data_IF_581183049791
#
_entry.id   IF_581183049791
#
_cell.length_a   1.000
_cell.length_b   1.000
_cell.length_c   1.000
_cell.angle_alpha   90.00
_cell.angle_beta   90.00
_cell.angle_gamma   90.00
#
_symmetry.space_group_name_H-M   'P 1'
#
loop_
_entity.id
_entity.type
_entity.pdbx_description
1 polymer ?
#
# COMPACT_ATOMS: atom_id res chain seq x y z
N UNK A 1 -11.51 -28.58 2.76
CA UNK A 1 -12.69 -27.80 2.88
C UNK A 1 -14.35 -28.61 2.84
N UNK A 2 -15.11 -28.47 3.97
CA UNK A 2 -16.35 -29.18 4.56
C UNK A 2 -17.34 -29.10 3.12
N UNK A 3 -17.87 -30.03 2.27
CA UNK A 3 -18.89 -29.69 1.60
C UNK A 3 -20.18 -28.81 1.79
N UNK A 4 -20.60 -28.58 3.31
CA UNK A 4 -21.49 -27.28 3.69
C UNK A 4 -20.45 -26.06 2.92
N UNK A 5 -19.48 -25.84 3.38
CA UNK A 5 -18.69 -24.49 3.15
C UNK A 5 -18.38 -24.61 1.93
N UNK A 6 -18.42 -25.87 0.48
CA UNK A 6 -18.41 -25.75 -0.54
C UNK A 6 -19.52 -25.24 -1.60
N UNK A 7 -20.68 -25.72 -1.00
CA UNK A 7 -22.41 -25.10 -1.15
C UNK A 7 -22.03 -24.17 -1.06
N UNK A 8 -22.11 -23.24 0.62
CA UNK A 8 -21.88 -21.91 0.68
C UNK A 8 -21.50 -21.40 -0.20
N UNK A 9 -20.23 -21.25 -0.66
CA UNK A 9 -19.05 -20.99 -1.59
C UNK A 9 -19.94 -20.84 -3.23
N UNK A 10 -19.95 -22.08 -3.67
CA UNK A 10 -20.69 -21.83 -5.00
C UNK A 10 -21.76 -21.00 -4.86
N UNK A 11 -22.89 -21.16 -3.66
CA UNK A 11 -24.20 -20.31 -3.55
C UNK A 11 -23.65 -18.77 -3.98
N UNK A 12 -22.50 -18.41 -3.06
CA UNK A 12 -22.03 -17.08 -2.87
C UNK A 12 -21.59 -16.73 -4.40
N UNK A 13 -20.70 -17.58 -4.98
CA UNK A 13 -20.12 -17.34 -6.48
C UNK A 13 -21.67 -16.91 -7.66
N UNK A 14 -22.60 -17.35 -7.53
CA UNK A 14 -23.93 -17.16 -8.06
C UNK A 14 -24.02 -15.46 -7.40
N UNK A 15 -23.93 -15.04 -6.57
CA UNK A 15 -24.33 -13.93 -5.81
C UNK A 15 -23.59 -12.88 -6.58
N UNK A 16 -22.04 -13.47 -6.47
CA UNK A 16 -20.61 -12.35 -7.27
C UNK A 16 -21.14 -11.90 -8.89
N UNK A 17 -21.93 -12.82 -9.18
CA UNK A 17 -22.30 -12.33 -10.49
C UNK A 17 -22.94 -10.67 -10.77
N UNK A 18 -24.14 -10.56 -9.48
CA UNK A 18 -25.01 -9.08 -9.21
C UNK A 18 -23.66 -8.26 -8.63
N UNK A 19 -22.90 -8.33 -7.84
CA UNK A 19 -21.85 -7.58 -7.24
C UNK A 19 -20.75 -8.36 -6.50
N UNK A 20 -19.78 -7.94 -6.61
CA UNK A 20 -18.70 -7.89 -5.78
C UNK A 20 -18.66 -8.55 -4.55
N UNK A 21 -18.00 -9.83 -4.15
CA UNK A 21 -18.23 -10.46 -2.49
C UNK A 21 -16.57 -10.34 -2.16
N UNK A 22 -16.43 -10.05 -0.95
CA UNK A 22 -15.30 -10.12 -0.32
C UNK A 22 -14.29 -11.39 -0.06
N UNK A 23 -13.71 -11.71 -0.14
CA UNK A 23 -13.34 -12.98 -0.29
C UNK A 23 -11.81 -12.97 0.85
N UNK A 24 -11.67 -14.44 1.38
CA UNK A 24 -10.63 -14.83 1.91
C UNK A 24 -10.19 -16.23 1.46
N UNK A 25 -8.80 -16.06 1.48
CA UNK A 25 -8.13 -17.25 0.42
C UNK A 25 -6.85 -17.95 1.86
N UNK A 26 -6.50 -19.53 1.94
CA UNK A 26 -5.87 -20.10 2.10
C UNK A 26 -5.43 -21.03 1.03
N UNK A 27 -4.21 -20.63 0.97
CA UNK A 27 -3.48 -21.97 -0.42
C UNK A 27 -3.37 -23.15 0.71
N UNK A 28 -4.00 -24.29 0.27
CA UNK A 28 -3.94 -25.89 0.79
C UNK A 28 -1.92 -26.19 0.02
N UNK A 29 -2.04 -27.20 0.59
CA UNK A 29 -0.67 -28.16 -0.16
C UNK A 29 -1.02 -28.56 -1.26
N UNK A 30 -2.07 -28.67 -1.56
CA UNK A 30 -2.51 -28.95 -2.95
C UNK A 30 -4.01 -28.17 -3.38
N UNK A 31 -4.26 -27.77 -4.40
CA UNK A 31 -5.57 -26.94 -4.86
C UNK A 31 -6.78 -27.61 -4.26
N UNK A 32 -6.98 -29.04 -4.12
CA UNK A 32 -8.57 -29.51 -3.25
C UNK A 32 -8.08 -29.33 -1.71
N UNK A 33 -6.71 -28.85 -0.91
CA UNK A 33 -7.08 -28.28 0.53
C UNK A 33 -6.89 -26.67 0.21
N UNK A 34 -7.39 -25.81 -0.60
CA UNK A 34 -7.57 -24.71 -0.80
C UNK A 34 -8.82 -24.25 0.08
N UNK A 35 -8.87 -23.51 1.30
CA UNK A 35 -9.97 -22.53 1.75
C UNK A 35 -10.45 -21.02 1.33
N UNK A 36 -11.30 -21.21 0.57
CA UNK A 36 -11.79 -19.84 0.22
C UNK A 36 -13.24 -19.65 0.78
N UNK A 37 -13.67 -18.66 1.54
CA UNK A 37 -14.63 -17.57 1.70
C UNK A 37 -14.53 -16.83 1.04
N UNK A 38 -16.27 -16.56 0.85
CA UNK A 38 -16.65 -15.24 0.31
C UNK A 38 -17.70 -14.94 1.43
N UNK A 39 -18.04 -13.38 0.98
CA UNK A 39 -19.24 -13.22 2.65
C UNK A 39 -19.68 -11.55 1.59
N UNK A 40 -20.53 -10.88 1.56
CA UNK A 40 -21.85 -9.69 1.04
C UNK A 40 -21.29 -9.08 1.90
N UNK A 41 -20.81 -9.07 3.72
CA UNK A 41 -21.04 -7.90 4.47
C UNK A 41 -19.89 -7.69 5.06
N UNK A 42 -18.87 -9.11 5.32
CA UNK A 42 -17.98 -9.03 6.55
C UNK A 42 -16.71 -8.63 5.09
N UNK A 43 -15.47 -7.99 5.40
CA UNK A 43 -14.49 -7.76 4.59
C UNK A 43 -13.76 -8.78 4.35
N UNK A 44 -13.14 -8.64 3.38
CA UNK A 44 -11.83 -9.57 2.93
C UNK A 44 -10.52 -10.14 3.75
N UNK A 45 -10.69 -9.14 5.27
CA UNK A 45 -9.73 -9.89 6.08
C UNK A 45 -10.28 -10.65 7.12
N UNK A 46 -11.18 -10.46 7.44
CA UNK A 46 -12.25 -11.23 8.25
C UNK A 46 -12.11 -12.64 7.43
N UNK A 47 -12.60 -12.48 6.23
CA UNK A 47 -12.80 -13.97 5.42
C UNK A 47 -11.33 -14.68 5.13
N UNK A 48 -10.09 -14.09 5.25
CA UNK A 48 -8.87 -14.56 5.36
C UNK A 48 -9.07 -14.80 6.80
N UNK A 49 -8.63 -14.11 7.68
CA UNK A 49 -9.10 -14.99 9.05
C UNK A 49 -9.60 -16.14 9.17
N UNK A 50 -10.73 -15.94 8.71
CA UNK A 50 -11.45 -17.46 8.62
C UNK A 50 -11.15 -18.61 7.91
N UNK A 51 -10.45 -18.14 6.62
CA UNK A 51 -10.03 -19.55 5.49
C UNK A 51 -8.53 -19.32 6.03
N UNK A 52 -7.71 -18.76 7.25
CA UNK A 52 -6.38 -19.01 7.76
C UNK A 52 -6.58 -20.39 8.99
N UNK A 53 -8.00 -19.67 9.66
CA UNK A 53 -8.24 -21.28 10.82
C UNK A 53 -8.58 -22.88 10.18
N UNK A 54 -9.39 -22.29 9.18
CA UNK A 54 -9.07 -24.29 8.45
C UNK A 54 -8.31 -24.45 7.55
N UNK A 55 -7.33 -23.36 7.14
CA UNK A 55 -6.39 -23.70 5.88
C UNK A 55 -5.37 -24.59 6.81
N UNK A 56 -4.76 -25.16 5.99
CA UNK A 56 -3.17 -26.01 6.42
C UNK A 56 -1.92 -25.26 6.13
N UNK A 57 -1.88 -24.23 5.66
CA UNK A 57 -0.53 -22.72 5.31
C UNK A 57 -0.95 -22.04 5.89
N UNK A 58 -0.02 -21.08 5.92
CA UNK A 58 0.26 -19.78 6.28
C UNK A 58 0.09 -18.82 4.95
N UNK A 59 -0.21 -19.69 3.88
CA UNK A 59 -0.10 -18.76 2.77
C UNK A 59 -1.81 -18.75 2.61
N UNK A 60 -1.54 -17.02 2.47
CA UNK A 60 -2.97 -16.44 2.62
C UNK A 60 -3.05 -15.11 2.02
N UNK A 61 -4.44 -14.80 1.21
CA UNK A 61 -5.13 -13.46 0.89
C UNK A 61 -5.95 -13.29 0.57
N UNK A 62 -6.37 -12.06 0.38
CA UNK A 62 -7.92 -11.62 0.35
C UNK A 62 -8.32 -10.45 -0.62
N UNK A 63 -9.53 -10.27 -0.55
CA UNK A 63 -10.19 -9.29 -1.59
C UNK A 63 -11.62 -9.29 -1.90
N UNK A 64 -11.68 -8.83 -2.98
CA UNK A 64 -12.59 -8.91 -3.62
C UNK A 64 -13.00 -9.54 -4.92
N UNK A 65 -13.94 -10.51 -5.03
CA UNK A 65 -14.04 -11.18 -6.33
C UNK A 65 -15.55 -11.01 -7.07
N UNK A 66 -15.44 -10.40 -8.39
CA UNK A 66 -16.25 -10.47 -9.23
C UNK A 66 -16.95 -11.43 -10.63
N UNK A 67 -17.52 -12.13 -10.83
CA UNK A 67 -17.75 -13.32 -11.84
C UNK A 67 -18.97 -12.52 -12.80
N UNK A 68 -18.27 -12.22 -14.54
CA UNK A 68 -18.81 -11.81 -15.30
C UNK A 68 -19.29 -13.22 -16.14
N UNK A 69 -20.11 -13.50 -16.69
CA UNK A 69 -20.32 -14.69 -17.82
C UNK A 69 -19.46 -16.03 -17.09
N UNK A 70 -18.28 -16.62 -17.86
CA UNK A 70 -17.82 -17.69 -17.35
C UNK A 70 -16.03 -17.08 -16.87
N UNK A 71 -16.22 -15.55 -16.35
CA UNK A 71 -14.77 -15.37 -15.69
C UNK A 71 -15.08 -14.88 -14.26
N UNK A 72 -14.41 -15.28 -13.80
CA UNK A 72 -13.98 -14.84 -12.28
C UNK A 72 -13.01 -14.21 -12.07
N UNK A 73 -13.18 -13.26 -11.46
CA UNK A 73 -12.02 -11.63 -11.53
C UNK A 73 -11.76 -11.40 -9.94
N UNK A 74 -10.46 -12.31 -9.38
CA UNK A 74 -10.04 -11.61 -8.14
C UNK A 74 -9.23 -10.58 -7.51
N UNK A 75 -9.87 -9.33 -7.57
CA UNK A 75 -8.93 -7.98 -7.22
C UNK A 75 -8.23 -8.98 -5.73
N UNK A 76 -6.84 -8.69 -5.89
CA UNK A 76 -6.08 -8.81 -4.44
C UNK A 76 -5.73 -7.84 -3.99
N UNK A 77 -6.30 -7.31 -2.68
CA UNK A 77 -5.70 -6.57 -1.71
C UNK A 77 -4.59 -7.16 -0.73
N UNK A 78 -4.90 -7.95 -0.45
CA UNK A 78 -3.47 -8.58 0.35
C UNK A 78 -2.59 -9.00 -0.03
N UNK A 79 -1.67 -10.06 0.68
CA UNK A 79 -0.58 -10.40 -0.48
C UNK A 79 -0.69 -10.93 -1.68
N UNK A 80 0.25 -10.69 -2.55
CA UNK A 80 0.04 -11.66 -4.31
C UNK A 80 0.55 -12.74 -3.76
N UNK A 81 -0.06 -14.05 -4.00
CA UNK A 81 0.65 -15.10 -3.95
C UNK A 81 1.36 -15.96 -5.27
N UNK A 82 2.26 -16.22 -5.15
CA UNK A 82 2.69 -16.95 -6.69
C UNK A 82 1.99 -17.63 -7.36
N UNK A 83 1.28 -17.40 -8.47
CA UNK A 83 0.56 -18.84 -9.25
C UNK A 83 -0.68 -19.02 -9.17
N UNK A 84 -1.40 -17.99 -8.16
CA UNK A 84 -2.35 -18.02 -7.62
C UNK A 84 -3.76 -17.77 -8.51
N UNK A 85 -3.79 -17.37 -9.76
CA UNK A 85 -4.46 -17.64 -10.74
C UNK A 85 -4.63 -19.38 -11.26
N UNK A 86 -3.52 -20.00 -12.02
CA UNK A 86 -3.43 -21.01 -11.81
C UNK A 86 -4.01 -22.21 -10.90
N UNK A 87 -3.59 -21.85 -9.37
CA UNK A 87 -3.69 -22.75 -8.20
C UNK A 87 -5.39 -22.40 -8.30
N UNK A 88 -5.74 -20.91 -8.21
CA UNK A 88 -7.34 -21.12 -8.32
C UNK A 88 -8.38 -21.50 -9.05
N UNK A 89 -7.90 -21.77 -9.97
CA UNK A 89 -8.53 -22.32 -11.08
C UNK A 89 -8.31 -23.51 -11.47
N UNK A 90 -7.59 -24.37 -10.97
CA UNK A 90 -7.57 -25.59 -10.75
C UNK A 90 -8.37 -26.32 -9.21
N UNK A 91 -8.44 -25.20 -8.40
CA UNK A 91 -9.27 -25.89 -6.70
C UNK A 91 -10.96 -25.20 -7.73
N UNK A 92 -10.76 -24.65 -8.14
CA UNK A 92 -12.95 -24.16 -8.77
C UNK A 92 -12.86 -24.77 -9.59
N UNK A 93 -12.27 -25.95 -10.44
CA UNK A 93 -12.58 -27.08 -11.31
C UNK A 93 -12.66 -28.67 -10.85
N UNK A 94 -11.90 -28.60 -9.42
CA UNK A 94 -11.77 -29.78 -9.24
C UNK A 94 -13.52 -30.00 -7.83
N UNK A 95 -13.56 -28.92 -7.62
CA UNK A 95 -14.92 -28.19 -6.75
C UNK A 95 -16.46 -28.30 -7.41
N UNK A 96 -16.04 -28.68 -8.99
CA UNK A 96 -17.26 -28.46 -10.03
C UNK A 96 -17.06 -27.18 -10.42
N UNK A 97 -16.68 -26.62 -10.38
CA UNK A 97 -17.04 -25.01 -11.07
C UNK A 97 -16.07 -24.83 -12.44
N UNK A 98 -16.45 -24.66 -13.43
CA UNK A 98 -16.04 -24.34 -14.90
C UNK A 98 -15.66 -22.97 -15.14
N UNK A 99 -14.60 -22.26 -14.49
CA UNK A 99 -14.65 -20.98 -15.14
C UNK A 99 -13.04 -20.08 -15.13
N UNK A 100 -13.24 -19.25 -16.11
CA UNK A 100 -11.54 -19.01 -16.10
C UNK A 100 -11.28 -17.83 -14.79
N UNK A 101 -9.82 -17.86 -14.22
CA UNK A 101 -9.97 -17.13 -13.40
C UNK A 101 -8.69 -15.72 -13.82
N UNK A 102 -8.82 -14.63 -13.51
CA UNK A 102 -7.79 -13.83 -13.75
C UNK A 102 -7.96 -12.99 -11.78
N UNK A 103 -6.60 -12.72 -11.97
CA UNK A 103 -5.93 -11.78 -10.80
C UNK A 103 -6.18 -10.72 -11.13
N UNK A 104 -6.10 -9.23 -10.32
CA UNK A 104 -6.40 -8.11 -10.79
C UNK A 104 -5.52 -7.74 -9.79
N UNK A 105 -5.14 -6.49 -9.42
CA UNK A 105 -4.56 -5.61 -8.87
C UNK A 105 -5.80 -4.65 -8.25
N UNK A 106 -6.01 -3.98 -7.08
CA UNK A 106 -6.80 -3.04 -6.52
C UNK A 106 -7.53 -2.14 -7.45
N UNK A 107 -6.39 -1.39 -8.49
CA UNK A 107 -6.78 -0.80 -9.69
C UNK A 107 -7.56 -1.24 -10.40
N UNK A 108 -7.65 -2.53 -11.01
CA UNK A 108 -8.24 -3.43 -11.90
C UNK A 108 -7.15 -4.04 -12.74
N UNK A 109 -5.45 -3.79 -13.08
CA UNK A 109 -4.54 -4.64 -13.72
C UNK A 109 -4.83 -5.47 -13.71
N UNK A 110 -5.09 -6.79 -14.84
CA UNK A 110 -4.44 -8.23 -14.92
C UNK A 110 -2.72 -7.72 -14.53
N UNK A 111 -2.98 -9.14 -13.11
CA UNK A 111 -1.80 -9.69 -12.57
C UNK A 111 -1.03 -10.74 -12.92
N UNK A 112 -2.14 -11.63 -12.96
CA UNK A 112 -2.21 -12.98 -13.61
C UNK A 112 -3.61 -13.91 -14.25
N UNK A 113 -3.56 -14.15 -15.37
CA UNK A 113 -4.75 -14.91 -15.84
C UNK A 113 -4.29 -15.97 -16.72
N UNK A 114 -5.08 -17.04 -16.58
CA UNK A 114 -4.36 -18.72 -16.95
C UNK A 114 -5.33 -18.54 -18.19
N UNK A 115 -5.09 -18.20 -19.66
CA UNK A 115 -5.28 -18.77 -20.33
C UNK A 115 -4.01 -18.71 -21.53
N UNK A 116 -3.52 -19.88 -21.48
CA UNK A 116 -3.09 -20.65 -23.31
C UNK A 116 -4.32 -20.49 -24.27
N UNK A 117 -3.57 -19.69 -25.06
CA UNK A 117 -4.31 -19.87 -26.77
C UNK A 117 -4.71 -21.21 -26.91
N UNK A 118 -6.22 -21.12 -27.47
CA UNK A 118 -6.90 -21.53 -28.67
C UNK A 118 -8.48 -20.87 -28.92
N UNK A 119 -8.49 -20.18 -29.98
CA UNK A 119 -9.35 -20.21 -31.10
C UNK A 119 -10.74 -19.14 -30.61
N UNK A 120 -10.68 -18.00 -31.66
CA UNK A 120 -11.97 -17.72 -31.93
C UNK A 120 -13.61 -18.99 -31.07
N UNK A 121 -14.51 -18.29 -31.14
CA UNK A 121 -15.34 -17.56 -31.69
C UNK A 121 -16.57 -17.13 -31.46
N UNK A 122 -17.29 -16.55 -32.39
CA UNK A 122 -18.53 -15.39 -31.85
C UNK A 122 -19.68 -16.47 -31.63
N UNK A 123 -20.52 -15.96 -30.72
CA UNK A 123 -22.20 -15.97 -30.67
C UNK A 123 -22.84 -17.64 -30.30
N UNK A 124 -24.07 -17.39 -29.62
CA UNK A 124 -25.55 -18.03 -29.43
C UNK A 124 -25.49 -19.52 -29.40
N UNK A 125 -26.69 -19.90 -28.88
CA UNK A 125 -27.28 -20.73 -28.22
C UNK A 125 -27.27 -22.15 -28.80
N UNK A 126 -27.38 -23.73 -28.10
CA UNK A 126 -28.23 -24.65 -28.03
C UNK A 126 -27.59 -25.42 -27.28
N UNK A 127 -28.35 -26.60 -27.83
CA UNK A 127 -28.63 -27.77 -26.50
C UNK A 127 -28.23 -29.05 -27.22
N UNK A 128 -28.14 -30.37 -25.52
CA UNK A 128 -28.65 -31.61 -25.96
C UNK A 128 -26.91 -32.08 -26.35
N UNK A 129 -26.58 -32.64 -25.28
CA UNK A 129 -26.71 -34.42 -24.98
C UNK A 129 -25.44 -35.38 -25.52
N UNK A 130 -25.14 -36.11 -24.83
CA UNK A 130 -24.47 -37.57 -24.74
C UNK A 130 -23.32 -38.25 -24.48
N UNK A 131 -22.46 -38.72 -24.12
CA UNK A 131 -21.82 -40.34 -23.88
C UNK A 131 -20.66 -40.71 -24.94
N UNK A 132 -20.07 -40.93 -24.68
CA UNK A 132 -19.52 -42.15 -23.22
C UNK A 132 -17.42 -42.63 -23.87
N UNK A 133 -17.56 -43.34 -22.64
CA UNK A 133 -16.27 -44.18 -23.13
C UNK A 133 -14.70 -44.56 -23.32
N UNK A 134 -13.95 -45.34 -22.39
CA UNK A 134 -12.77 -46.22 -22.66
C UNK A 134 -11.66 -44.60 -22.84
N UNK A 135 -10.51 -45.10 -21.92
CA UNK A 135 -9.84 -46.12 -20.81
C UNK A 135 -8.56 -46.76 -21.69
N UNK A 136 -7.76 -46.71 -20.75
CA UNK A 136 -6.74 -48.04 -21.27
C UNK A 136 -5.07 -47.42 -21.62
N UNK A 137 -3.76 -47.54 -21.95
CA UNK A 137 -3.21 -48.09 -20.49
C UNK A 137 -2.13 -47.90 -21.20
N UNK A 138 -1.13 -48.04 -19.76
CA UNK A 138 0.46 -48.03 -19.53
C UNK A 138 1.63 -47.64 -20.79
N UNK A 139 2.54 -46.80 -20.41
CA UNK A 139 3.60 -47.36 -20.06
C UNK A 139 4.57 -46.46 -19.03
N UNK A 140 4.93 -46.96 -18.02
CA UNK A 140 6.12 -47.05 -17.15
C UNK A 140 7.95 -46.93 -17.26
N UNK A 141 8.28 -46.15 -17.47
CA UNK A 141 10.01 -46.90 -16.89
C UNK A 141 10.37 -46.09 -15.69
N UNK A 142 10.47 -46.64 -14.52
CA UNK A 142 10.94 -46.66 -13.64
C UNK A 142 12.45 -47.27 -13.48
N UNK A 143 13.35 -46.15 -12.85
CA UNK A 143 14.33 -47.11 -12.07
C UNK A 143 15.78 -46.13 -11.31
N UNK A 144 14.97 -45.69 -10.04
CA UNK A 144 15.87 -46.14 -9.21
C UNK A 144 17.12 -46.14 -8.99
N UNK A 145 17.59 -45.73 -7.97
CA UNK A 145 18.43 -46.30 -6.18
C UNK A 145 18.33 -45.06 -5.25
N UNK A 146 17.86 -45.34 -4.31
CA UNK A 146 18.29 -46.70 -3.62
C UNK A 146 20.12 -45.71 -2.68
N UNK A 147 19.70 -46.02 -1.60
CA UNK A 147 19.29 -46.45 -0.28
C UNK A 147 19.94 -45.49 0.84
N UNK A 148 18.89 -45.00 2.00
CA UNK A 148 19.26 -45.36 2.89
C UNK A 148 19.72 -44.53 4.34
N UNK A 149 19.03 -44.24 4.81
CA UNK A 149 19.36 -44.72 6.49
C UNK A 149 19.65 -43.23 7.44
N UNK A 150 18.72 -42.67 8.14
CA UNK A 150 18.53 -42.49 9.65
C UNK A 150 19.90 -41.32 9.94
N UNK A 151 18.53 -40.56 10.68
CA UNK A 151 18.91 -40.08 12.05
C UNK A 151 20.34 -39.43 12.75
N UNK A 152 20.25 -38.27 12.90
CA UNK A 152 21.18 -37.63 13.53
C UNK A 152 20.21 -35.96 14.07
N UNK A 153 20.28 -35.66 15.08
CA UNK A 153 20.65 -34.21 15.54
C UNK A 153 22.05 -33.86 14.86
N UNK A 154 22.32 -32.92 14.08
CA UNK A 154 22.91 -31.53 14.05
C UNK A 154 23.29 -30.49 13.39
N UNK A 155 23.10 -28.83 13.38
CA UNK A 155 23.72 -28.20 13.40
C UNK A 155 23.97 -28.05 11.86
N UNK A 156 23.73 -27.22 10.87
CA UNK A 156 23.79 -25.95 10.26
C UNK A 156 22.77 -25.76 9.10
N UNK A 157 21.96 -24.77 9.71
CA UNK A 157 21.55 -23.85 9.17
C UNK A 157 22.54 -22.93 9.18
N UNK A 158 23.01 -22.20 8.92
CA UNK A 158 24.20 -20.87 8.65
C UNK A 158 23.45 -19.93 9.50
N UNK A 159 22.13 -19.37 9.07
CA UNK A 159 21.22 -18.59 9.78
C UNK A 159 20.97 -19.04 11.84
N UNK A 160 20.44 -20.20 11.35
CA UNK A 160 20.56 -20.58 13.29
C UNK A 160 21.24 -20.47 14.00
N UNK A 161 22.70 -20.89 13.22
CA UNK A 161 24.11 -20.89 13.93
C UNK A 161 24.45 -19.51 14.41
N UNK A 162 24.03 -18.57 13.10
CA UNK A 162 24.40 -17.04 13.28
C UNK A 162 23.41 -16.46 14.35
N UNK A 163 21.75 -16.71 14.92
CA UNK A 163 21.06 -16.28 15.54
C UNK A 163 21.42 -17.00 16.79
N UNK A 164 22.19 -18.39 16.88
CA UNK A 164 22.50 -18.79 18.21
C UNK A 164 23.56 -17.74 19.22
N UNK A 165 24.98 -17.55 17.89
CA UNK A 165 25.67 -16.48 18.22
C UNK A 165 24.68 -15.22 18.80
N UNK A 166 23.92 -14.77 18.10
CA UNK A 166 23.51 -13.74 18.16
C UNK A 166 22.56 -13.34 19.59
N UNK A 167 21.87 -14.66 20.07
CA UNK A 167 21.07 -14.37 21.16
C UNK A 167 21.68 -15.04 22.18
N UNK A 168 23.05 -15.96 22.11
CA UNK A 168 23.92 -16.17 23.07
C UNK A 168 24.43 -14.61 23.55
N UNK A 169 24.68 -13.49 22.69
CA UNK A 169 25.34 -12.93 23.02
C UNK A 169 24.31 -11.69 24.08
N UNK A 170 23.28 -11.43 23.01
CA UNK A 170 22.19 -10.18 24.04
C UNK A 170 20.84 -11.09 24.49
N UNK A 171 20.90 -12.26 25.19
CA UNK A 171 19.56 -12.57 25.67
C UNK A 171 20.14 -12.06 27.50
N UNK A 172 21.06 -12.36 27.49
CA UNK A 172 21.82 -11.88 29.31
C UNK A 172 21.55 -10.41 29.32
N UNK A 173 22.06 -9.86 27.85
CA UNK A 173 21.77 -7.88 28.33
C UNK A 173 20.28 -7.42 28.12
N UNK A 174 19.22 -8.28 27.57
CA UNK A 174 17.49 -8.16 27.45
C UNK A 174 16.88 -8.41 28.65
N UNK A 175 17.63 -9.17 29.33
CA UNK A 175 16.96 -10.23 30.76
C UNK A 175 17.22 -8.68 31.77
N UNK A 176 18.42 -8.00 31.65
CA UNK A 176 19.04 -7.11 32.56
C UNK A 176 17.58 -5.79 32.24
N UNK A 177 16.78 -5.64 30.90
CA UNK A 177 15.35 -4.74 31.46
C UNK A 177 14.17 -5.88 31.95
N UNK A 178 14.19 -6.91 32.40
CA UNK A 178 13.40 -7.28 32.76
C UNK A 178 13.60 -7.40 34.42
N UNK A 179 12.00 -6.43 35.06
CA UNK A 179 11.63 -5.84 36.22
C UNK A 179 12.83 -4.66 36.42
N UNK A 180 13.31 -3.75 35.23
CA UNK A 180 13.78 -2.88 35.32
C UNK A 180 12.96 -1.53 35.36
N UNK A 181 13.41 -0.54 36.24
CA UNK A 181 12.52 0.68 36.12
C UNK A 181 12.94 1.73 34.83
N UNK A 182 13.73 0.99 33.90
CA UNK A 182 13.80 1.82 32.68
C UNK A 182 12.25 1.81 31.93
N UNK A 183 12.21 2.79 31.07
CA UNK A 183 11.03 3.23 30.34
C UNK A 183 11.08 2.76 29.44
N UNK A 184 11.97 2.01 28.65
CA UNK A 184 11.94 1.22 27.54
C UNK A 184 11.91 -0.46 27.49
N UNK A 185 12.29 -0.89 29.36
CA UNK A 185 12.16 -2.06 29.12
C UNK A 185 10.95 -2.68 29.19
N UNK A 186 9.61 -2.70 28.94
CA UNK A 186 8.63 -3.15 28.65
C UNK A 186 8.67 -3.85 27.07
N UNK A 187 9.03 -2.30 26.10
CA UNK A 187 9.30 -2.57 24.82
C UNK A 187 10.29 -3.80 24.78
N UNK A 188 11.79 -3.51 24.88
CA UNK A 188 12.91 -4.28 24.63
C UNK A 188 12.49 -5.09 25.34
N UNK A 189 12.03 -5.44 25.95
CA UNK A 189 11.71 -7.26 26.61
C UNK A 189 10.75 -7.54 25.28
N UNK A 190 9.39 -7.48 25.10
CA UNK A 190 8.15 -7.21 24.33
C UNK A 190 9.07 -7.97 22.62
N UNK A 191 10.10 -6.68 21.99
CA UNK A 191 10.88 -6.77 21.12
C UNK A 191 11.62 -8.16 21.05
N UNK A 192 12.49 -8.34 22.34
CA UNK A 192 13.26 -9.36 22.14
C UNK A 192 12.39 -10.52 22.50
N UNK A 193 11.44 -10.80 22.66
CA UNK A 193 10.53 -11.85 23.28
C UNK A 193 10.01 -12.48 21.60
N UNK A 194 9.99 -11.43 20.35
CA UNK A 194 9.34 -11.56 19.39
C UNK A 194 10.50 -11.73 18.29
N UNK A 195 11.77 -11.93 18.59
CA UNK A 195 12.93 -12.01 17.58
C UNK A 195 13.13 -13.38 18.57
N UNK A 196 12.57 -14.04 19.40
CA UNK A 196 12.88 -15.30 19.64
C UNK A 196 11.89 -16.19 19.60
N UNK A 197 10.73 -15.29 19.52
CA UNK A 197 9.71 -16.25 19.02
C UNK A 197 9.56 -16.34 16.96
N UNK A 198 10.41 -15.10 15.84
CA UNK A 198 10.59 -15.51 15.58
C UNK A 198 11.79 -16.74 14.73
N UNK A 199 12.52 -16.69 15.48
CA UNK A 199 13.94 -17.67 15.49
C UNK A 199 12.92 -19.35 15.65
N UNK A 200 12.08 -19.17 16.84
CA UNK A 200 11.89 -20.51 17.08
C UNK A 200 11.01 -20.85 16.04
N UNK A 201 10.05 -19.97 14.65
CA UNK A 201 9.86 -20.24 13.83
C UNK A 201 11.04 -20.65 12.45
N UNK A 202 11.62 -20.40 12.74
CA UNK A 202 12.14 -20.57 11.87
C UNK A 202 12.72 -19.23 10.97
N UNK A 203 12.32 -18.44 11.14
CA UNK A 203 12.61 -16.96 10.76
C UNK A 203 14.04 -16.42 11.16
N UNK A 204 15.26 -16.40 11.33
CA UNK A 204 16.45 -16.78 11.20
C UNK A 204 16.62 -14.87 10.91
N UNK A 205 16.57 -14.45 9.79
CA UNK A 205 16.83 -13.26 9.02
C UNK A 205 16.00 -12.35 9.48
N UNK A 206 14.96 -12.07 10.39
CA UNK A 206 13.87 -11.41 10.75
C UNK A 206 14.42 -11.25 12.16
N UNK A 207 14.49 -12.17 13.35
CA UNK A 207 15.14 -12.46 13.63
C UNK A 207 16.20 -11.58 14.53
N UNK A 208 17.13 -11.77 13.44
CA UNK A 208 18.57 -10.97 13.69
C UNK A 208 18.67 -9.92 13.21
N UNK A 209 17.34 -9.38 12.33
CA UNK A 209 16.86 -8.12 11.83
C UNK A 209 16.97 -7.09 13.27
N UNK A 210 15.71 -7.98 14.34
CA UNK A 210 15.18 -7.23 15.36
C UNK A 210 16.93 -7.21 16.19
N UNK A 211 17.29 -8.06 16.04
CA UNK A 211 18.33 -8.24 17.14
C UNK A 211 19.28 -7.22 16.93
N UNK A 212 19.90 -6.74 15.63
CA UNK A 212 20.52 -5.63 15.25
C UNK A 212 20.07 -4.15 15.39
N UNK A 213 19.09 -4.11 15.63
CA UNK A 213 18.27 -3.15 16.17
C UNK A 213 18.89 -2.75 18.09
N UNK A 214 17.84 -3.65 18.23
CA UNK A 214 18.24 -4.01 19.87
C UNK A 214 19.47 -4.11 20.43
N UNK A 215 20.65 -4.44 19.80
CA UNK A 215 22.07 -4.35 20.43
C UNK A 215 22.53 -3.03 20.91
N UNK A 216 22.72 -2.09 19.88
CA UNK A 216 23.21 -0.49 20.45
C UNK A 216 22.20 -0.27 22.17
N UNK A 217 20.57 -0.32 22.40
CA UNK A 217 19.69 -0.31 23.39
C UNK A 217 20.42 -1.26 24.45
N UNK A 218 20.83 -2.53 24.50
CA UNK A 218 21.32 -3.40 25.11
C UNK A 218 22.16 -3.48 25.46
N UNK A 219 23.60 -3.19 24.94
CA UNK A 219 25.20 -2.76 25.43
C UNK A 219 24.55 -1.61 26.61
N UNK A 220 23.80 -0.47 26.22
CA UNK A 220 23.58 0.57 26.52
C UNK A 220 23.27 0.21 28.28
N UNK A 221 22.30 -0.89 28.56
CA UNK A 221 22.05 -1.06 29.55
C UNK A 221 20.60 -0.33 30.19
N UNK A 222 19.92 -0.88 31.38
CA UNK A 222 19.13 0.04 31.90
C UNK A 222 19.49 1.47 33.15
N UNK A 223 18.72 2.86 32.38
CA UNK A 223 18.70 3.64 33.24
C UNK A 223 18.07 3.70 34.52
N UNK A 224 18.72 4.11 35.88
CA UNK A 224 17.79 4.25 36.75
C UNK A 224 17.53 5.49 37.10
N UNK A 225 15.95 6.28 37.03
CA UNK A 225 15.68 7.19 37.39
C UNK A 225 15.81 8.50 36.96
N UNK A 226 15.05 9.07 35.75
CA UNK A 226 14.24 10.12 35.73
C UNK A 226 13.60 9.92 33.94
N UNK A 227 12.40 10.98 33.67
CA UNK A 227 11.74 11.06 33.07
C UNK A 227 11.88 10.32 30.97
N UNK A 228 11.05 10.03 30.48
CA UNK A 228 11.18 9.45 29.28
C UNK A 228 11.51 10.03 27.82
N UNK A 229 12.62 9.29 27.28
CA UNK A 229 12.64 9.79 26.24
C UNK A 229 12.61 8.08 25.37
N UNK A 230 11.16 8.19 24.70
CA UNK A 230 11.35 6.73 23.87
C UNK A 230 11.02 6.81 22.95
N UNK A 231 12.09 5.74 22.19
CA UNK A 231 13.02 5.46 20.78
C UNK A 231 11.72 4.65 20.56
N UNK A 232 10.65 4.83 19.03
CA UNK A 232 10.01 3.92 18.55
C UNK A 232 9.03 2.87 18.73
N UNK A 233 8.14 3.39 18.41
CA UNK A 233 6.78 2.06 18.94
C UNK A 233 5.90 1.99 17.59
N UNK A 234 6.25 1.17 16.86
CA UNK A 234 5.70 1.01 15.52
C UNK A 234 4.65 -0.29 15.61
N UNK A 235 3.37 0.40 16.04
CA UNK A 235 1.71 0.09 15.36
C UNK A 235 1.10 0.66 15.90
N UNK A 236 -0.04 1.28 15.04
CA UNK A 236 -1.32 1.87 14.72
C UNK A 236 -1.94 1.45 15.66
N UNK A 237 -2.39 2.40 17.07
CA UNK A 237 -4.14 2.45 16.78
C UNK A 237 -3.99 4.17 16.74
N UNK A 238 -5.24 4.59 16.30
CA UNK A 238 -5.22 5.87 15.63
C UNK A 238 -5.08 7.48 16.31
N UNK A 239 -4.50 8.00 14.88
CA UNK A 239 -4.57 9.68 15.30
C UNK A 239 -4.11 10.15 16.42
N UNK A 240 -2.92 11.01 15.87
CA UNK A 240 -2.36 11.78 16.48
C UNK A 240 -1.32 12.33 15.26
N UNK A 241 -1.28 13.19 14.53
CA UNK A 241 0.00 13.47 13.48
C UNK A 241 1.26 13.75 14.35
N UNK A 242 2.20 13.39 14.90
CA UNK A 242 3.38 13.78 15.66
C UNK A 242 3.85 14.86 14.70
N UNK A 243 3.68 16.17 15.22
CA UNK A 243 4.23 17.22 14.84
C UNK A 243 5.31 17.18 14.24
N UNK A 244 6.65 16.72 15.19
CA UNK A 244 7.65 17.08 15.33
C UNK A 244 8.91 15.73 14.83
N UNK A 245 7.81 14.84 14.26
CA UNK A 245 8.74 13.65 13.59
C UNK A 245 10.13 13.74 13.04
N UNK A 246 11.25 12.82 13.63
CA UNK A 246 12.29 13.15 12.61
C UNK A 246 12.08 12.39 10.97
N UNK A 247 11.27 11.88 11.02
CA UNK A 247 11.25 11.10 9.33
C UNK A 247 9.91 12.38 8.79
N UNK A 248 8.97 13.30 9.22
CA UNK A 248 8.56 14.46 8.55
C UNK A 248 10.11 15.38 7.82
N UNK A 249 10.66 15.72 8.72
CA UNK A 249 11.46 16.50 8.79
C UNK A 249 12.40 16.56 7.66
N UNK A 250 13.29 14.66 7.29
CA UNK A 250 13.43 14.20 6.58
C UNK A 250 12.66 13.61 5.02
N UNK A 251 11.32 13.78 5.18
CA UNK A 251 10.25 13.40 3.61
C UNK A 251 10.28 14.96 3.53
N UNK A 252 10.20 16.22 4.05
CA UNK A 252 9.99 17.22 3.54
C UNK A 252 11.24 17.98 2.62
N UNK A 253 12.59 17.17 3.39
CA UNK A 253 14.01 17.50 3.04
C UNK A 253 13.95 16.88 1.73
N UNK A 254 13.37 15.80 0.98
CA UNK A 254 13.65 14.41 0.57
C UNK A 254 12.50 15.12 -0.72
N UNK A 255 11.06 15.22 -0.75
CA UNK A 255 10.06 15.25 -1.34
C UNK A 255 10.26 16.31 -2.28
N UNK A 256 10.78 17.98 -2.43
CA UNK A 256 11.01 18.75 -3.34
C UNK A 256 12.10 18.22 -3.90
N UNK A 257 13.43 17.75 -3.95
CA UNK A 257 13.89 17.33 -4.86
C UNK A 257 13.08 16.49 -5.89
N UNK A 258 13.08 15.57 -5.61
CA UNK A 258 12.37 14.00 -5.53
C UNK A 258 11.16 14.63 -6.79
N UNK A 259 10.64 15.61 -6.46
CA UNK A 259 9.23 16.13 -7.60
C UNK A 259 10.19 16.97 -8.52
N UNK A 260 11.02 17.76 -8.48
CA UNK A 260 11.65 18.12 -9.24
C UNK A 260 12.18 17.03 -10.50
N UNK A 261 13.07 16.64 -9.86
CA UNK A 261 13.73 14.98 -10.76
C UNK A 261 12.27 14.16 -11.30
N UNK A 262 11.32 13.83 -10.88
CA UNK A 262 10.12 13.47 -11.09
C UNK A 262 9.33 14.31 -12.46
N UNK A 263 8.98 15.64 -12.00
CA UNK A 263 8.70 16.15 -13.45
C UNK A 263 9.35 16.27 -14.66
N UNK A 264 11.02 16.24 -14.38
CA UNK A 264 11.85 16.25 -15.35
C UNK A 264 11.92 14.87 -16.01
N UNK A 265 12.17 13.65 -15.16
CA UNK A 265 11.88 12.35 -15.92
C UNK A 265 10.58 12.29 -16.46
N UNK A 266 9.02 12.75 -16.17
CA UNK A 266 8.36 12.46 -16.81
C UNK A 266 8.07 13.33 -18.15
N UNK A 267 8.82 14.78 -17.80
CA UNK A 267 8.60 15.12 -19.17
C UNK A 267 9.32 14.53 -20.57
N UNK A 268 10.59 14.06 -19.76
CA UNK A 268 11.54 12.92 -21.61
C UNK A 268 9.92 11.80 -21.47
N UNK A 269 9.06 11.72 -20.83
CA UNK A 269 8.19 10.73 -21.32
C UNK A 269 8.54 9.15 -21.85
N UNK A 270 9.17 8.60 -20.33
CA UNK A 270 9.78 7.53 -20.44
C UNK A 270 8.85 6.45 -20.25
N UNK A 271 9.20 5.59 -20.68
CA UNK A 271 8.18 4.06 -21.30
C UNK A 271 7.70 3.04 -19.76
N UNK A 272 8.29 3.71 -19.03
CA UNK A 272 7.96 2.88 -17.19
C UNK A 272 7.51 4.50 -16.83
N UNK A 273 6.46 5.59 -17.21
CA UNK A 273 6.11 6.31 -16.68
C UNK A 273 4.75 6.53 -15.82
N UNK A 274 3.90 5.21 -16.31
CA UNK A 274 2.86 5.04 -15.22
C UNK A 274 3.22 3.91 -14.09
N UNK A 275 4.40 3.17 -14.40
CA UNK A 275 5.38 2.69 -12.67
C UNK A 275 6.15 4.15 -11.71
N UNK A 276 6.19 5.52 -12.58
CA UNK A 276 6.96 6.32 -11.96
C UNK A 276 5.70 6.98 -11.30
N UNK A 277 4.96 7.19 -11.53
CA UNK A 277 3.87 7.63 -11.53
C UNK A 277 2.96 7.16 -10.35
N UNK A 278 2.73 6.02 -10.74
CA UNK A 278 1.92 5.47 -9.14
C UNK A 278 3.30 5.35 -8.00
N UNK A 279 4.32 5.29 -8.35
CA UNK A 279 5.48 5.02 -6.99
C UNK A 279 5.18 6.68 -6.37
N UNK A 280 5.26 7.27 -7.20
CA UNK A 280 5.26 8.80 -6.46
C UNK A 280 4.13 8.79 -6.02
N UNK A 281 2.48 8.50 -6.41
CA UNK A 281 1.45 8.46 -6.12
C UNK A 281 1.28 8.01 -4.56
N UNK A 282 1.73 6.59 -4.62
CA UNK A 282 2.00 6.11 -2.75
C UNK A 282 2.75 6.35 -2.08
N UNK A 283 4.03 7.08 -2.65
CA UNK A 283 4.63 7.88 -1.72
C UNK A 283 3.85 8.69 -1.28
N UNK A 284 3.66 9.80 -2.30
CA UNK A 284 2.79 11.19 -1.50
C UNK A 284 1.59 10.59 -0.28
N UNK A 285 0.40 9.59 -1.18
CA UNK A 285 -0.42 9.10 -0.14
C UNK A 285 0.00 8.90 1.66
N UNK A 286 1.20 7.75 1.37
CA UNK A 286 1.90 7.66 2.53
C UNK A 286 2.10 8.91 3.58
N UNK A 287 2.93 10.03 2.91
CA UNK A 287 3.02 11.19 3.47
C UNK A 287 1.78 11.77 4.35
N UNK A 288 0.63 11.83 3.45
CA UNK A 288 -0.61 12.28 3.85
C UNK A 288 -1.26 11.63 4.94
N UNK A 289 -0.95 10.19 4.87
CA UNK A 289 -1.24 9.70 6.22
C UNK A 289 -0.71 9.40 7.22
N UNK A 290 0.86 10.22 7.09
CA UNK A 290 1.49 10.72 8.33
C UNK A 290 2.08 9.60 8.42
N UNK A 291 2.22 8.13 7.27
CA UNK A 291 3.50 7.12 7.36
C UNK A 291 4.56 8.01 6.48
N UNK A 292 5.54 8.83 7.23
CA UNK A 292 6.58 9.41 6.81
C UNK A 292 7.36 8.50 6.47
N UNK A 293 7.63 6.98 7.29
CA UNK A 293 8.59 6.28 7.37
C UNK A 293 8.12 5.13 5.84
N UNK A 294 7.10 4.93 5.71
CA UNK A 294 6.73 4.43 4.46
C UNK A 294 6.93 5.30 2.85
N UNK A 295 6.54 6.77 3.30
CA UNK A 295 6.76 7.50 2.19
C UNK A 295 8.17 7.66 1.77
N UNK A 296 8.83 7.70 2.59
CA UNK A 296 10.76 7.68 2.47
C UNK A 296 11.40 6.80 1.96
N UNK A 297 10.61 5.26 2.35
CA UNK A 297 11.29 4.24 1.77
C UNK A 297 10.48 4.13 -0.07
N UNK A 298 9.34 4.94 -0.03
CA UNK A 298 9.45 4.22 -1.47
C UNK A 298 10.16 5.63 -2.50
N UNK A 299 9.82 6.75 -1.73
CA UNK A 299 11.06 7.65 -2.07
C UNK A 299 12.18 6.96 -2.63
N UNK A 300 13.30 6.61 -1.76
CA UNK A 300 14.35 5.83 -1.81
C UNK A 300 14.46 5.12 -3.07
N UNK A 301 13.00 4.39 -3.29
CA UNK A 301 12.84 3.52 -4.45
C UNK A 301 13.06 3.75 -5.59
N UNK A 302 11.84 5.16 -5.73
CA UNK A 302 12.29 5.90 -7.10
C UNK A 302 12.92 6.55 -7.65
N UNK A 303 13.81 7.51 -6.29
CA UNK A 303 14.84 8.11 -6.63
C UNK A 303 15.49 7.59 -7.99
N UNK A 304 16.73 6.44 -7.73
CA UNK A 304 17.44 5.81 -8.92
C UNK A 304 16.42 5.62 -10.22
N UNK A 305 14.91 5.14 -10.24
CA UNK A 305 14.59 5.48 -11.90
C UNK A 305 14.05 6.47 -12.28
N UNK A 306 13.62 7.44 -11.29
CA UNK A 306 13.56 9.13 -11.76
C UNK A 306 14.90 9.38 -12.09
N UNK A 307 16.50 9.42 -11.91
CA UNK A 307 17.85 9.78 -12.06
C UNK A 307 17.49 9.61 -13.46
N UNK A 308 17.43 7.49 -14.13
CA UNK A 308 17.28 7.42 -15.27
C UNK A 308 16.26 7.48 -16.45
N UNK A 309 14.73 8.08 -15.75
CA UNK A 309 14.32 8.40 -16.46
C UNK A 309 14.99 9.74 -17.17
N UNK A 310 15.21 10.66 -16.24
CA UNK A 310 15.58 12.08 -16.23
C UNK A 310 16.87 12.05 -17.33
N UNK A 311 17.77 11.46 -16.78
CA UNK A 311 19.12 11.69 -18.20
C UNK A 311 18.96 10.62 -19.17
N UNK A 312 18.08 9.96 -19.69
CA UNK A 312 17.71 9.51 -20.71
C UNK A 312 17.30 10.29 -21.70
N UNK A 313 17.54 10.69 -22.99
CA UNK A 313 17.37 11.38 -24.05
C UNK A 313 16.23 10.91 -24.80
N UNK A 314 15.62 11.85 -24.88
CA UNK A 314 13.92 11.35 -25.63
C UNK A 314 14.34 10.36 -27.16
N UNK A 315 15.01 9.08 -26.82
CA UNK A 315 15.36 7.74 -27.51
C UNK A 315 13.92 7.52 -28.29
N UNK A 316 13.39 8.44 -29.56
CA UNK A 316 12.19 8.15 -30.31
C UNK A 316 12.14 6.45 -30.50
N UNK A 317 11.20 5.80 -29.72
CA UNK A 317 10.75 4.37 -30.40
C UNK A 317 9.19 4.14 -29.63
N UNK A 318 7.87 5.10 -29.61
CA UNK A 318 6.84 4.41 -29.58
C UNK A 318 6.41 3.69 -28.31
N UNK A 319 5.07 4.39 -27.58
CA UNK A 319 3.91 4.77 -27.93
C UNK A 319 4.06 6.60 -27.99
N UNK A 320 3.88 6.82 -28.66
CA UNK A 320 3.30 8.35 -28.71
C UNK A 320 2.48 8.91 -27.46
N UNK A 321 3.04 9.05 -26.28
CA UNK A 321 1.63 9.67 -25.35
C UNK A 321 1.37 11.27 -26.09
N UNK A 322 0.62 11.83 -26.37
CA UNK A 322 0.66 12.67 -27.90
C UNK A 322 0.15 13.97 -26.57
N UNK A 323 1.07 14.73 -27.45
CA UNK A 323 1.48 15.84 -26.89
C UNK A 323 0.08 17.01 -26.02
N UNK A 324 -1.07 16.57 -26.15
CA UNK A 324 -2.27 17.23 -25.72
C UNK A 324 -1.91 16.48 -24.56
N UNK A 325 -1.64 15.74 -23.57
CA UNK A 325 -1.74 15.84 -22.17
C UNK A 325 -0.03 16.22 -21.74
N UNK A 326 0.69 17.02 -21.96
CA UNK A 326 1.76 17.54 -21.28
C UNK A 326 0.75 19.15 -20.56
N UNK A 327 0.13 19.57 -20.98
CA UNK A 327 -0.58 20.11 -19.79
C UNK A 327 -1.11 20.01 -18.63
N UNK A 328 -1.69 18.15 -18.55
CA UNK A 328 -2.63 17.95 -17.50
C UNK A 328 -1.47 17.61 -16.27
N UNK A 329 -0.58 17.12 -17.10
CA UNK A 329 1.10 16.77 -16.26
C UNK A 329 1.62 17.74 -15.18
N UNK A 330 1.43 19.20 -16.13
CA UNK A 330 2.01 20.85 -15.28
C UNK A 330 0.97 21.07 -14.22
N UNK A 331 -0.18 20.72 -14.86
CA UNK A 331 -1.35 20.95 -13.64
C UNK A 331 -1.29 19.96 -12.39
N UNK A 332 -1.39 19.14 -12.64
CA UNK A 332 -0.94 17.77 -11.51
C UNK A 332 0.68 18.55 -10.47
N UNK A 333 1.68 18.23 -11.26
CA UNK A 333 2.58 19.03 -10.36
C UNK A 333 2.56 20.87 -9.75
N UNK A 334 1.49 21.47 -9.94
CA UNK A 334 1.34 22.59 -9.57
C UNK A 334 0.34 22.40 -8.71
N UNK A 335 -0.90 21.37 -9.00
CA UNK A 335 -1.57 21.11 -7.40
C UNK A 335 -0.72 20.48 -6.41
N UNK A 336 0.54 19.49 -6.92
CA UNK A 336 1.16 19.26 -5.09
C UNK A 336 1.93 20.16 -5.44
N UNK A 337 2.76 21.32 -5.79
CA UNK A 337 3.49 21.97 -5.21
C UNK A 337 2.35 23.51 -4.13
N UNK A 338 1.46 23.36 -4.80
CA UNK A 338 0.58 24.42 -3.76
C UNK A 338 0.11 23.74 -2.84
N UNK A 339 -0.17 22.87 -2.75
CA UNK A 339 -0.56 21.79 -1.16
C UNK A 339 0.29 22.01 0.20
N UNK A 340 1.62 21.48 -0.99
CA UNK A 340 2.99 21.68 -0.34
C UNK A 340 3.38 23.18 0.66
N UNK A 341 2.97 24.38 -0.41
CA UNK A 341 3.17 25.60 -0.08
C UNK A 341 1.63 26.14 0.81
N UNK A 342 0.89 25.64 1.01
CA UNK A 342 -0.52 25.66 1.82
C UNK A 342 0.05 25.60 3.32
N UNK A 343 0.47 23.81 3.37
CA UNK A 343 0.99 23.30 4.24
C UNK A 343 2.17 24.24 4.87
N UNK A 344 2.90 24.39 4.43
CA UNK A 344 4.52 25.32 4.43
C UNK A 344 3.82 26.64 5.45
N UNK A 345 2.30 27.18 5.01
CA UNK A 345 1.90 29.01 5.27
C UNK A 345 1.46 28.61 6.32
N UNK A 346 0.80 27.03 6.76
CA UNK A 346 -0.18 27.47 7.72
C UNK A 346 0.49 27.12 9.66
N UNK A 347 1.93 26.11 8.62
CA UNK A 347 2.90 25.94 9.90
C UNK A 347 3.29 26.95 10.28
N UNK A 348 3.86 27.91 9.37
CA UNK A 348 4.35 29.44 9.62
C UNK A 348 3.11 29.88 10.68
N UNK A 349 2.27 29.77 10.18
CA UNK A 349 1.23 30.74 11.31
C UNK A 349 0.83 29.85 12.26
N UNK A 350 0.86 28.48 12.33
CA UNK A 350 1.06 27.56 14.16
C UNK A 350 1.70 28.24 14.59
N UNK A 351 3.77 28.29 14.18
CA UNK A 351 4.55 28.87 14.64
C UNK A 351 4.55 29.91 15.91
N UNK A 352 3.99 31.44 14.57
CA UNK A 352 3.79 32.80 15.35
C UNK A 352 2.89 32.56 16.64
N UNK A 353 1.24 31.91 16.09
CA UNK A 353 0.48 31.96 17.15
C UNK A 353 1.02 30.82 18.41
N UNK A 354 2.37 29.62 18.50
CA UNK A 354 2.94 29.18 19.48
C UNK A 354 3.57 30.11 19.93
N UNK A 355 4.77 31.10 19.27
CA UNK A 355 5.53 31.68 19.61
C UNK A 355 5.22 33.11 20.56
N UNK A 356 3.87 33.42 20.13
CA UNK A 356 2.69 34.65 21.31
C UNK A 356 2.57 33.92 22.60
N UNK A 357 1.91 32.49 22.28
CA UNK A 357 1.55 32.03 23.78
C UNK A 357 2.71 31.69 24.72
N UNK A 358 3.69 31.58 24.31
CA UNK A 358 4.93 30.54 24.91
C UNK A 358 5.15 31.54 26.37
N UNK A 359 4.83 32.71 26.33
CA UNK A 359 5.44 33.04 27.38
C UNK A 359 4.30 33.20 28.64
N UNK A 360 3.20 33.08 28.24
CA UNK A 360 1.69 32.43 28.96
C UNK A 360 0.99 31.55 29.50
N UNK A 361 1.30 31.06 30.40
CA UNK A 361 0.80 29.60 30.89
C UNK A 361 -0.64 29.48 30.68
N UNK A 362 -1.25 30.53 30.80
CA UNK A 362 -2.98 30.60 30.45
C UNK A 362 -3.22 30.22 29.14
N UNK A 363 -2.10 30.55 28.37
CA UNK A 363 -2.45 30.14 27.00
C UNK A 363 -2.23 28.86 26.48
N UNK A 364 -1.43 28.46 27.35
CA UNK A 364 -1.00 26.86 26.88
C UNK A 364 -2.09 25.55 25.93
N UNK A 365 -3.22 25.93 26.30
CA UNK A 365 -4.30 25.23 25.64
C UNK A 365 -4.99 26.06 24.08
N UNK A 366 -4.51 27.07 24.13
CA UNK A 366 -4.29 27.70 22.12
C UNK A 366 -3.53 27.76 21.79
N UNK A 367 -2.03 27.82 22.50
CA UNK A 367 -0.74 26.89 21.55
C UNK A 367 -1.15 25.21 21.50
N UNK A 368 -1.25 24.46 22.05
CA UNK A 368 -2.10 23.18 21.72
C UNK A 368 -3.23 23.35 20.58
N UNK A 369 -4.30 24.10 20.40
CA UNK A 369 -5.21 24.28 19.39
C UNK A 369 -4.31 24.50 18.12
N UNK A 370 -3.39 25.31 17.89
CA UNK A 370 -2.81 25.86 17.46
C UNK A 370 -1.90 25.08 16.17
N UNK A 371 -1.10 24.03 17.06
CA UNK A 371 -0.61 22.44 16.49
C UNK A 371 -1.58 22.01 15.61
N UNK A 372 -2.36 22.04 15.60
CA UNK A 372 -4.00 21.11 14.92
C UNK A 372 -4.21 22.49 13.42
N UNK A 373 -3.48 22.90 13.08
CA UNK A 373 -4.24 24.15 11.81
C UNK A 373 -4.29 23.65 10.50
N UNK A 374 -3.12 22.50 10.44
CA UNK A 374 -2.84 21.77 9.29
C UNK A 374 -3.81 20.46 9.24
N UNK A 375 -4.82 20.21 10.31
CA UNK A 375 -6.03 19.46 9.97
C UNK A 375 -6.90 20.11 9.18
N UNK A 376 -6.94 21.12 9.25
CA UNK A 376 -8.12 21.93 7.83
C UNK A 376 -7.90 21.74 6.87
N UNK A 377 -6.51 21.46 6.31
CA UNK A 377 -5.89 21.51 4.47
C UNK A 377 -6.58 20.37 4.81
N UNK A 378 -6.86 18.60 5.38
CA UNK A 378 -7.12 17.73 5.06
C UNK A 378 -8.10 17.74 4.26
N UNK A 379 -8.97 18.68 3.86
CA UNK A 379 -9.72 18.33 2.50
C UNK A 379 -9.08 18.44 1.03
N UNK A 380 -8.20 19.33 1.23
CA UNK A 380 -7.57 19.83 -0.28
C UNK A 380 -6.85 18.40 -0.11
N UNK A 381 -6.87 16.64 -0.45
CA UNK A 381 -6.37 15.81 -0.50
C UNK A 381 -6.07 15.70 -2.04
N UNK A 382 -5.40 14.14 -2.14
CA UNK A 382 -4.69 13.94 -3.44
C UNK A 382 -5.44 13.79 -4.56
N UNK A 383 -7.04 13.79 -4.17
CA UNK A 383 -7.85 13.18 -5.56
C UNK A 383 -7.74 13.93 -7.03
N UNK A 384 -7.55 15.38 -6.46
CA UNK A 384 -7.30 15.86 -7.98
C UNK A 384 -5.57 15.64 -8.81
N UNK A 385 -5.34 15.25 -7.91
CA UNK A 385 -3.74 14.45 -8.53
C UNK A 385 -4.18 13.47 -9.05
N UNK A 386 -4.69 12.45 -8.26
CA UNK A 386 -5.36 11.33 -9.34
C UNK A 386 -5.96 11.29 -10.29
N UNK A 387 -7.10 12.03 -10.50
CA UNK A 387 -7.72 12.89 -11.72
C UNK A 387 -6.87 13.18 -12.98
N UNK A 388 -5.83 14.15 -12.41
CA UNK A 388 -5.15 14.56 -13.55
C UNK A 388 -3.94 13.82 -13.89
N UNK A 389 -3.33 12.34 -13.37
CA UNK A 389 -2.90 11.37 -13.37
C UNK A 389 -3.62 10.13 -14.94
N UNK A 390 -4.90 9.89 -14.50
CA UNK A 390 -5.54 9.42 -15.33
C UNK A 390 -6.08 10.17 -16.35
N UNK A 391 -6.57 11.16 -16.40
CA UNK A 391 -6.57 12.19 -17.93
C UNK A 391 -5.25 12.31 -18.42
N UNK A 392 -4.12 12.13 -18.05
CA UNK A 392 -2.86 11.94 -18.31
C UNK A 392 -2.59 10.39 -19.53
N UNK A 393 -3.34 9.17 -19.01
CA UNK A 393 -2.96 8.12 -19.21
C UNK A 393 -4.20 7.69 -20.25
N UNK A 394 -5.08 8.39 -20.07
CA UNK A 394 -6.86 7.89 -20.94
C UNK A 394 -6.33 8.66 -22.11
N UNK A 395 -6.81 7.82 -23.50
CA UNK A 395 -6.65 8.71 -24.95
C UNK A 395 -7.76 9.52 -24.87
N UNK A 396 -7.74 10.45 -26.25
CA UNK A 396 -8.78 11.12 -26.59
C UNK A 396 -10.13 9.92 -26.37
N UNK A 397 -10.96 11.01 -25.89
CA UNK A 397 -12.56 10.09 -26.10
C UNK A 397 -13.17 10.62 -25.12
N UNK A 398 -14.93 9.96 -24.94
CA UNK A 398 -15.88 10.08 -23.83
C UNK A 398 -15.47 9.83 -22.37
N UNK A 399 -14.21 8.70 -22.32
CA UNK A 399 -13.43 8.65 -20.89
C UNK A 399 -12.56 9.48 -20.32
N UNK A 400 -11.44 9.74 -21.26
CA UNK A 400 -11.26 11.61 -20.73
C UNK A 400 -11.92 12.73 -21.03
N UNK A 401 -12.85 12.67 -21.52
CA UNK A 401 -13.60 13.94 -21.40
C UNK A 401 -14.78 14.02 -20.18
N UNK A 402 -14.88 12.54 -19.33
CA UNK A 402 -15.63 12.22 -18.11
C UNK A 402 -14.73 12.41 -17.02
N UNK A 403 -13.41 12.30 -17.25
CA UNK A 403 -12.16 12.25 -16.52
C UNK A 403 -12.11 13.79 -15.97
N UNK A 404 -12.60 14.76 -16.67
CA UNK A 404 -11.87 16.20 -16.83
C UNK A 404 -13.23 17.06 -16.27
N UNK A 405 -14.42 16.03 -16.26
CA UNK A 405 -15.75 16.60 -16.33
C UNK A 405 -15.60 16.55 -14.49
N UNK A 406 -14.92 15.13 -13.88
CA UNK A 406 -14.79 14.53 -12.90
C UNK A 406 -13.71 15.68 -11.99
N UNK A 407 -12.49 15.83 -12.72
CA UNK A 407 -11.31 16.72 -11.83
C UNK A 407 -11.85 18.63 -12.07
N UNK A 408 -12.87 19.10 -13.11
CA UNK A 408 -13.68 20.09 -12.60
C UNK A 408 -14.67 20.21 -11.92
N UNK A 409 -15.31 19.36 -11.23
CA UNK A 409 -16.38 19.13 -10.12
C UNK A 409 -15.16 19.33 -8.81
N UNK A 410 -14.16 18.35 -8.59
CA UNK A 410 -13.50 18.51 -7.33
C UNK A 410 -12.41 19.51 -7.44
N UNK A 411 -12.16 20.46 -8.49
CA UNK A 411 -11.82 21.63 -8.35
C UNK A 411 -12.85 22.61 -7.60
N UNK A 412 -14.16 22.46 -8.24
CA UNK A 412 -15.12 23.65 -7.40
C UNK A 412 -15.47 23.03 -5.84
N UNK A 413 -15.41 21.64 -5.91
CA UNK A 413 -15.36 21.47 -4.36
C UNK A 413 -14.48 22.07 -3.35
N UNK A 414 -12.97 22.17 -3.71
CA UNK A 414 -11.95 22.96 -2.98
C UNK A 414 -11.96 24.44 -3.12
N UNK A 415 -12.74 25.26 -4.33
CA UNK A 415 -13.08 26.47 -4.32
C UNK A 415 -13.93 26.86 -2.96
N UNK A 416 -14.67 26.04 -3.08
CA UNK A 416 -16.18 25.84 -2.09
C UNK A 416 -15.63 25.55 -0.34
N UNK A 417 -14.57 24.56 -0.08
CA UNK A 417 -13.63 24.73 0.82
C UNK A 417 -13.19 25.57 1.48
N UNK A 418 -12.51 26.63 0.44
CA UNK A 418 -11.68 27.39 0.54
C UNK A 418 -12.86 28.79 0.96
N UNK A 419 -13.91 28.85 0.77
CA UNK A 419 -14.92 29.65 1.09
C UNK A 419 -15.08 29.57 2.59
N UNK A 420 -14.68 29.00 3.30
CA UNK A 420 -15.21 28.44 4.98
C UNK A 420 -14.68 30.12 5.75
N UNK A 421 -14.95 30.51 6.60
CA UNK A 421 -14.80 31.33 7.35
C UNK A 421 -13.18 31.48 8.03
N UNK A 422 -12.78 29.99 8.49
CA UNK A 422 -11.53 29.73 8.76
C UNK A 422 -10.36 30.42 7.71
N UNK A 423 -10.77 29.96 6.40
CA UNK A 423 -9.35 30.47 5.37
C UNK A 423 -9.55 31.89 5.03
N UNK A 424 -11.03 32.33 4.86
CA UNK A 424 -10.91 33.95 4.78
C UNK A 424 -10.59 34.72 5.51
N UNK A 425 -10.13 34.36 7.01
CA UNK A 425 -9.51 35.12 7.93
C UNK A 425 -7.67 34.89 8.03
N UNK A 426 -7.70 33.77 7.29
CA UNK A 426 -6.22 32.60 7.68
C UNK A 426 -5.20 33.90 6.20
N UNK A 427 -5.69 34.41 5.49
CA UNK A 427 -4.53 35.06 4.78
C UNK A 427 -4.56 36.49 4.90
N UNK A 428 -6.22 36.85 5.42
CA UNK A 428 -5.92 38.65 5.55
C UNK A 428 -6.61 39.11 7.17
N UNK A 429 -7.11 38.38 8.02
CA UNK A 429 -7.14 38.79 9.34
C UNK A 429 -6.44 37.82 10.45
N UNK A 430 -5.53 37.33 10.54
CA UNK A 430 -5.01 36.28 11.38
C UNK A 430 -4.75 36.62 12.10
N UNK A 431 -3.94 38.36 12.14
CA UNK A 431 -3.50 39.11 13.00
C UNK A 431 -1.73 38.52 13.49
N UNK A 432 -1.38 37.55 13.10
CA UNK A 432 -0.06 36.94 13.59
C UNK A 432 1.54 37.47 12.44
N UNK A 433 0.81 36.48 11.28
CA UNK A 433 1.94 36.50 10.16
C UNK A 433 1.19 36.58 8.71
N UNK A 434 1.68 37.07 8.13
CA UNK A 434 1.27 37.33 6.76
C UNK A 434 1.60 36.23 6.03
N UNK A 435 0.29 35.45 5.78
CA UNK A 435 0.58 34.07 4.85
C UNK A 435 -0.25 34.06 3.54
N UNK A 436 -0.49 32.90 2.70
CA UNK A 436 -0.71 33.06 1.61
C UNK A 436 -1.30 31.77 1.24
N UNK A 437 -2.37 30.99 2.38
CA UNK A 437 -2.46 30.09 1.52
C UNK A 437 -3.70 29.47 0.55
N UNK A 438 -4.96 30.98 1.41
CA UNK A 438 -5.84 30.68 0.33
C UNK A 438 -6.11 31.08 -0.91
N UNK A 439 -5.18 32.59 -1.50
CA UNK A 439 -4.52 32.71 -2.31
C UNK A 439 -3.91 32.15 -3.35
N UNK A 440 -2.17 31.32 -2.87
CA UNK A 440 -2.22 30.79 -3.42
C UNK A 440 -2.91 29.53 -4.23
N UNK A 441 -3.93 28.69 -3.30
CA UNK A 441 -4.93 27.75 -3.23
C UNK A 441 -5.76 27.99 -4.88
N UNK A 442 -6.59 28.86 -4.85
CA UNK A 442 -7.75 29.28 -5.80
C UNK A 442 -6.66 29.96 -7.08
N UNK A 443 -5.47 30.46 -7.06
CA UNK A 443 -4.94 30.85 -8.28
C UNK A 443 -4.47 29.57 -9.36
N UNK A 444 -3.91 28.52 -8.34
CA UNK A 444 -3.60 27.03 -9.22
C UNK A 444 -4.67 26.19 -9.33
N UNK A 445 -5.90 26.90 -8.65
CA UNK A 445 -6.87 25.88 -8.75
C UNK A 445 -7.58 26.47 -10.37
N UNK A 446 -7.30 27.92 -10.59
CA UNK A 446 -8.07 28.67 -11.48
C UNK A 446 -7.28 28.12 -13.08
N UNK A 447 -6.18 27.86 -12.95
CA UNK A 447 -5.01 27.90 -13.56
C UNK A 447 -5.17 26.17 -13.88
N UNK A 448 -5.51 25.27 -13.37
CA UNK A 448 -6.12 24.22 -13.87
C UNK A 448 -7.21 23.87 -14.32
N UNK A 449 -8.31 24.26 -13.52
CA UNK A 449 -9.57 24.80 -14.92
C UNK A 449 -9.24 25.34 -16.04
N UNK A 450 -8.54 26.26 -16.32
CA UNK A 450 -8.39 26.70 -17.87
C UNK A 450 -7.50 25.78 -18.17
N UNK A 451 -7.01 24.85 -18.04
CA UNK A 451 -6.22 23.35 -18.76
C UNK A 451 -7.37 22.75 -18.84
N UNK A 452 -8.13 22.14 -18.06
CA UNK A 452 -9.20 21.30 -18.35
C UNK A 452 -10.50 21.76 -19.00
N UNK A 453 -10.43 23.24 -19.29
CA UNK A 453 -11.65 23.66 -20.25
C UNK A 453 -11.42 23.87 -22.36
N UNK A 454 -9.57 23.11 -22.36
CA UNK A 454 -9.14 23.11 -23.61
C UNK A 454 -9.65 21.95 -23.43
#
# INVERSE_FOLDING_TARGET
MSTENLDEMQALLKKARQKDLAFGLCLGKKPEDNVFFLDLKKSGEVMMRKAKAEGETGKVTYGTVGVKGKIATLMVEGNMLPGLAKNMKMFMTKSGIKMKVVITDPNGQVLESEGDEDEDDNEAATDANSADENTDDIQNRDASADDGNDGSNDDNDPAAGQWGQVAAALAPLAAKFEGSSDPRAAQIVKVWAGAEAAAGNGDYKSAMGVAAKLKPLLVAGPAEGNEAKTPGDTNSDGNTPDADSPDRKKWEAVQSPLEVLYTKALGNNPANRSKLEAAWGMASEKAEAGDYTAALAIAAKLKPHLEEAAAAAASGQQDEVPKDVVPFQKSRVLWVNTRRKMLTEIEKLEQAIIDVCANDPELAPVADEARGLNKRLQVFDGELEDLLDQITNTPEGPDRTKLKGDANAKIREFQAALQDDFFKDVDADNGFVNVAVTATATQSLQAIANVLAR
#
